data_IF_352891312955
#
_entry.id   IF_352891312955
#
_cell.length_a   1.000
_cell.length_b   1.000
_cell.length_c   1.000
_cell.angle_alpha   90.00
_cell.angle_beta   90.00
_cell.angle_gamma   90.00
#
_symmetry.space_group_name_H-M   'P 1'
#
loop_
_entity.id
_entity.type
_entity.pdbx_description
1 polymer ?
#
# COMPACT_ATOMS: atom_id res chain seq x y z
N UNK A 1 8.40 -10.83 10.65
CA UNK A 1 8.74 -9.66 9.86
C UNK A 1 10.04 -9.90 8.88
N UNK A 2 10.86 -9.12 9.80
CA UNK A 2 12.82 -9.35 9.43
C UNK A 2 12.84 -10.71 8.95
N UNK A 3 12.80 -11.80 9.87
CA UNK A 3 12.66 -13.24 8.61
C UNK A 3 12.87 -13.74 7.33
N UNK A 4 11.62 -12.48 6.72
CA UNK A 4 11.12 -12.91 5.63
C UNK A 4 11.72 -12.63 4.60
N UNK A 5 11.89 -10.58 5.42
CA UNK A 5 12.96 -10.00 4.34
C UNK A 5 14.37 -9.86 4.19
N UNK A 6 14.66 -10.62 5.57
CA UNK A 6 15.78 -11.11 5.02
C UNK A 6 16.57 -12.70 4.09
N UNK A 7 15.00 -13.32 4.35
CA UNK A 7 15.37 -14.65 3.22
C UNK A 7 15.01 -14.03 2.17
N UNK A 8 14.07 -13.42 1.27
CA UNK A 8 13.95 -12.69 0.14
C UNK A 8 14.99 -11.79 -0.62
N UNK A 9 15.44 -11.32 0.32
CA UNK A 9 17.47 -10.53 -0.31
C UNK A 9 18.30 -11.57 -0.59
N UNK A 10 18.29 -12.22 0.16
CA UNK A 10 18.95 -13.77 0.29
C UNK A 10 18.81 -14.80 -0.69
N UNK A 11 17.18 -14.16 -1.70
CA UNK A 11 16.40 -15.36 -2.76
C UNK A 11 16.76 -14.37 -4.12
N UNK A 12 16.81 -12.91 -4.13
CA UNK A 12 17.03 -12.65 -5.20
C UNK A 12 17.27 -11.09 -4.79
N UNK A 13 17.90 -10.55 -6.01
CA UNK A 13 18.42 -9.15 -6.21
C UNK A 13 17.87 -7.76 -6.91
N UNK A 14 16.32 -8.80 -7.74
CA UNK A 14 15.94 -7.78 -7.94
C UNK A 14 14.43 -6.80 -6.77
N UNK A 15 14.79 -5.50 -7.11
CA UNK A 15 13.08 -4.94 -6.23
C UNK A 15 12.33 -5.67 -6.16
N UNK A 16 11.69 -5.75 -4.53
CA UNK A 16 10.43 -6.34 -4.12
C UNK A 16 9.90 -5.03 -3.20
N UNK A 17 8.35 -5.55 -3.37
CA UNK A 17 7.34 -4.27 -2.64
C UNK A 17 7.01 -5.49 -1.20
N UNK A 18 6.77 -4.34 0.06
CA UNK A 18 5.83 -5.04 1.14
C UNK A 18 4.41 -4.66 1.10
N UNK A 19 3.71 -5.57 1.08
CA UNK A 19 1.83 -4.99 0.94
C UNK A 19 1.97 -4.52 2.81
N UNK A 20 1.79 -3.58 3.43
CA UNK A 20 0.97 -3.58 4.73
C UNK A 20 -0.28 -2.76 4.61
N UNK A 21 -1.12 -3.99 5.40
CA UNK A 21 -2.24 -3.85 5.64
C UNK A 21 -2.47 -2.69 6.80
N UNK A 22 -3.15 -1.09 6.70
CA UNK A 22 -2.83 -0.76 7.89
C UNK A 22 -4.07 -0.94 8.73
N UNK A 23 -5.30 -1.25 8.05
CA UNK A 23 -5.89 -1.51 9.39
C UNK A 23 -6.56 -0.50 10.40
N UNK A 24 -7.56 -0.61 10.82
CA UNK A 24 -8.11 0.23 12.37
C UNK A 24 -7.63 -0.59 13.77
N UNK A 25 -7.73 0.17 14.70
CA UNK A 25 -7.64 0.06 16.05
C UNK A 25 -6.51 -0.71 16.48
N UNK A 26 -6.88 -1.87 16.90
CA UNK A 26 -5.52 -2.85 17.23
C UNK A 26 -4.48 -3.08 16.10
N UNK A 27 -5.27 -3.41 14.83
CA UNK A 27 -4.39 -3.01 13.68
C UNK A 27 -3.82 -2.32 12.92
N UNK A 28 -3.67 -1.06 14.24
CA UNK A 28 -2.45 -0.11 13.08
C UNK A 28 -1.86 -0.32 14.52
N UNK A 29 -1.68 -1.14 15.55
CA UNK A 29 -0.37 -1.27 16.42
C UNK A 29 0.43 -1.96 15.83
N UNK A 30 -0.17 -3.12 14.74
CA UNK A 30 0.96 -4.04 14.61
C UNK A 30 1.18 -3.74 12.66
N UNK A 31 0.16 -2.68 12.34
CA UNK A 31 1.14 -2.51 11.03
C UNK A 31 1.86 -1.04 11.31
N UNK A 32 2.08 -0.50 12.25
CA UNK A 32 2.93 0.33 12.93
C UNK A 32 4.27 -0.58 13.00
N UNK A 33 4.32 -1.60 13.72
CA UNK A 33 5.25 -2.17 13.36
C UNK A 33 6.11 -2.80 12.19
N UNK A 34 5.24 -2.89 11.40
CA UNK A 34 5.66 -3.64 10.31
C UNK A 34 6.65 -2.61 9.39
N UNK A 35 5.70 -1.11 9.48
CA UNK A 35 6.26 0.13 9.35
C UNK A 35 7.63 0.12 9.21
N UNK A 36 7.90 0.24 10.85
CA UNK A 36 9.20 0.44 11.54
C UNK A 36 10.63 -0.63 10.60
N UNK A 37 10.20 -1.76 10.72
CA UNK A 37 10.36 -2.71 10.10
C UNK A 37 10.60 -2.75 8.47
N UNK A 38 10.30 -2.71 7.95
CA UNK A 38 10.16 -1.84 6.27
C UNK A 38 11.31 -0.91 6.15
N UNK A 39 11.03 0.55 6.92
CA UNK A 39 12.02 1.46 6.58
C UNK A 39 13.09 0.94 7.50
N UNK A 40 12.93 0.08 8.50
CA UNK A 40 14.81 -0.18 9.53
C UNK A 40 15.45 -1.04 7.75
N UNK A 41 14.25 -2.09 7.35
CA UNK A 41 15.54 -3.01 6.25
C UNK A 41 15.52 -2.47 4.99
N UNK A 42 14.89 -1.01 4.78
CA UNK A 42 15.05 -0.08 3.23
C UNK A 42 14.48 -1.03 2.37
N UNK A 43 13.04 -1.51 2.87
CA UNK A 43 12.52 -2.30 1.24
C UNK A 43 12.69 -0.93 0.30
N UNK A 44 12.66 -1.04 -0.84
CA UNK A 44 12.38 -0.15 -1.99
C UNK A 44 11.27 0.30 -2.43
N UNK A 45 10.28 -0.42 -2.11
CA UNK A 45 8.56 0.09 -2.12
C UNK A 45 7.80 -0.76 -1.21
N UNK A 46 6.70 -0.37 -0.83
CA UNK A 46 5.81 -0.27 0.00
C UNK A 46 4.49 -0.16 -0.53
N UNK A 47 3.22 -0.89 -0.30
CA UNK A 47 1.88 -0.62 -0.55
C UNK A 47 1.08 -1.08 0.74
N UNK A 48 0.31 0.49 0.48
CA UNK A 48 -0.66 0.68 1.69
C UNK A 48 -1.90 0.34 1.42
N UNK A 49 -2.85 -0.71 1.96
CA UNK A 49 -4.29 -0.60 1.94
C UNK A 49 -4.71 -1.21 2.89
N UNK A 50 -6.34 -0.92 3.04
CA UNK A 50 -6.97 -1.33 4.05
C UNK A 50 -7.00 0.49 5.21
N UNK A 51 -6.75 1.25 5.02
CA UNK A 51 -7.01 2.18 5.62
C UNK A 51 -6.69 3.84 4.75
N UNK A 52 -6.82 5.38 5.31
CA UNK A 52 -6.68 6.38 4.71
C UNK A 52 -5.17 6.38 4.11
N UNK A 53 -5.05 7.12 3.23
CA UNK A 53 -3.64 7.10 2.44
C UNK A 53 -2.50 7.99 3.63
N UNK A 54 -3.27 8.91 4.12
CA UNK A 54 -2.89 9.71 5.15
C UNK A 54 -1.71 8.99 6.30
N UNK A 55 -1.99 7.71 6.50
CA UNK A 55 -1.72 7.01 7.67
C UNK A 55 -0.19 6.66 7.87
N UNK A 56 0.69 5.66 6.58
CA UNK A 56 1.84 5.73 6.76
C UNK A 56 2.47 6.57 5.30
N UNK A 57 1.81 7.23 4.41
CA UNK A 57 2.80 8.10 3.46
C UNK A 57 3.89 8.59 3.93
N UNK A 58 3.53 9.78 5.04
CA UNK A 58 4.92 10.75 5.21
C UNK A 58 6.08 9.70 5.43
N UNK A 59 5.69 9.20 7.01
CA UNK A 59 6.81 8.27 7.22
C UNK A 59 7.43 7.58 6.01
N UNK A 60 7.07 6.54 5.35
CA UNK A 60 7.56 6.07 4.35
C UNK A 60 8.60 6.84 3.09
N UNK A 61 7.36 7.77 2.88
CA UNK A 61 8.48 8.67 1.45
C UNK A 61 9.57 9.59 2.67
N UNK A 62 9.48 9.90 4.07
CA UNK A 62 10.92 10.64 4.73
C UNK A 62 11.75 9.71 4.78
N UNK A 63 11.57 8.27 4.84
CA UNK A 63 12.46 6.89 4.83
C UNK A 63 13.27 6.81 3.10
N UNK A 64 12.44 7.87 1.98
CA UNK A 64 13.10 7.36 0.49
C UNK A 64 12.25 6.13 -0.26
N UNK A 65 11.03 5.68 0.60
CA UNK A 65 10.76 4.01 0.63
C UNK A 65 9.43 4.35 -0.89
N UNK A 66 9.52 3.83 -2.03
CA UNK A 66 8.33 4.39 -3.13
C UNK A 66 7.65 3.82 -2.42
N UNK A 67 6.07 4.55 -2.76
CA UNK A 67 4.53 3.99 -2.05
C UNK A 67 3.00 3.71 -3.10
N UNK A 68 3.10 3.26 -2.92
CA UNK A 68 1.79 2.16 -3.64
C UNK A 68 0.63 2.79 -2.69
N UNK A 69 -0.34 3.05 -3.05
CA UNK A 69 -2.00 2.95 -2.49
C UNK A 69 -3.14 2.05 -2.79
N UNK A 70 -3.43 1.20 -2.71
CA UNK A 70 -4.48 0.39 -3.33
C UNK A 70 -5.90 1.03 -2.70
N UNK A 71 -6.55 1.77 -4.27
CA UNK A 71 -7.66 2.65 -4.10
C UNK A 71 -8.93 1.85 -4.88
N UNK A 72 -10.22 2.04 -4.28
CA UNK A 72 -11.71 1.44 -4.84
C UNK A 72 -12.88 2.22 -5.71
N UNK A 73 -11.94 3.66 -5.62
CA UNK A 73 -12.81 4.21 -6.38
C UNK A 73 -11.72 5.97 -7.03
N UNK A 74 -12.11 6.66 -7.77
CA UNK A 74 -11.55 7.66 -8.68
C UNK A 74 -11.01 8.94 -7.18
N UNK A 75 -11.87 8.81 -6.07
CA UNK A 75 -11.97 9.88 -5.02
C UNK A 75 -11.15 9.21 -4.02
N UNK A 76 -11.11 7.95 -3.72
CA UNK A 76 -9.57 7.75 -3.19
C UNK A 76 -8.06 8.24 -3.65
N UNK A 77 -8.77 7.53 -4.92
CA UNK A 77 -7.17 8.21 -5.84
C UNK A 77 -6.95 9.28 -6.05
N UNK A 78 -7.60 10.23 -5.70
CA UNK A 78 -7.08 11.60 -5.89
C UNK A 78 -6.71 11.97 -4.43
N UNK A 79 -7.59 11.77 -3.51
CA UNK A 79 -6.52 11.35 -2.08
C UNK A 79 -5.08 10.95 -1.69
N UNK A 80 -5.08 9.69 -2.48
CA UNK A 80 -3.98 9.50 -2.01
C UNK A 80 -2.90 10.18 -2.97
N UNK A 81 -3.27 10.71 -4.30
CA UNK A 81 -2.53 11.58 -5.14
C UNK A 81 -1.87 12.70 -3.91
N UNK A 82 -3.05 13.01 -3.85
CA UNK A 82 -3.07 14.83 -2.80
C UNK A 82 -2.06 14.47 -1.73
N UNK A 83 -1.49 13.61 -1.08
CA UNK A 83 -0.75 13.12 0.35
C UNK A 83 0.55 12.74 -0.62
N UNK A 84 0.77 12.35 -1.86
CA UNK A 84 1.43 12.59 -2.71
C UNK A 84 2.45 10.87 -2.67
N UNK A 85 1.21 9.52 -2.41
CA UNK A 85 1.90 8.62 -2.78
C UNK A 85 2.74 8.56 -4.36
N UNK A 86 3.42 7.47 -5.18
CA UNK A 86 3.91 7.79 -5.81
C UNK A 86 3.16 6.94 -7.15
N UNK A 87 2.37 5.89 -6.82
CA UNK A 87 1.29 5.57 -7.70
C UNK A 87 0.04 4.80 -6.65
N UNK A 88 -0.90 4.26 -7.52
CA UNK A 88 -2.44 3.87 -6.95
C UNK A 88 -2.06 2.62 -7.97
N UNK A 89 -2.61 1.61 -6.81
CA UNK A 89 -3.50 -0.18 -7.42
C UNK A 89 -4.89 -0.07 -7.65
N UNK A 90 -5.45 0.27 -8.08
CA UNK A 90 -6.89 0.47 -8.91
C UNK A 90 -7.34 -0.90 -8.28
N UNK A 91 -8.19 -1.82 -7.29
CA UNK A 91 -8.54 -3.11 -7.01
C UNK A 91 -10.21 -2.77 -7.69
N UNK A 92 -10.45 -3.56 -8.69
CA UNK A 92 -11.92 -3.71 -9.19
C UNK A 92 -12.92 -4.56 -8.07
N UNK A 93 -13.71 -4.71 -8.20
CA UNK A 93 -14.87 -5.33 -7.25
C UNK A 93 -14.35 -7.29 -7.69
N UNK A 94 -14.27 -7.25 -8.74
CA UNK A 94 -13.36 -8.84 -9.27
C UNK A 94 -12.51 -9.51 -8.32
N UNK A 95 -11.62 -8.75 -8.30
CA UNK A 95 -10.29 -9.07 -6.89
C UNK A 95 -10.87 -9.66 -6.02
N UNK A 96 -9.78 -10.41 -5.74
CA UNK A 96 -9.95 -11.17 -3.99
C UNK A 96 -9.85 -10.62 -2.87
N UNK A 97 -10.66 -11.03 -1.93
CA UNK A 97 -10.46 -9.95 -0.19
C UNK A 97 -11.02 -8.83 0.14
N UNK A 98 -10.83 -8.20 0.14
CA UNK A 98 -11.82 -7.08 0.91
C UNK A 98 -12.48 -5.74 -0.27
N UNK A 99 -13.29 -5.82 -0.59
CA UNK A 99 -14.11 -4.94 -1.70
C UNK A 99 -14.29 -4.06 -1.27
N UNK A 100 -14.28 -2.55 -2.47
CA UNK A 100 -14.91 -1.41 -1.98
C UNK A 100 -16.61 -1.94 -2.14
N UNK A 101 -17.22 -0.77 -1.43
CA UNK A 101 -18.56 -0.60 -0.76
C UNK A 101 -19.37 -0.52 -2.41
N UNK A 102 -18.41 0.47 -3.49
CA UNK A 102 -19.02 0.46 -4.19
C UNK A 102 -19.33 -0.33 -5.40
N UNK A 103 -18.74 -1.47 -5.65
CA UNK A 103 -18.86 -2.48 -6.55
C UNK A 103 -18.16 -1.81 -8.19
N UNK A 104 -17.48 -1.20 -8.23
CA UNK A 104 -17.23 -0.93 -9.20
C UNK A 104 -15.79 -2.03 -10.12
N UNK A 105 -15.98 -2.62 -10.75
CA UNK A 105 -15.37 -3.65 -11.56
C UNK A 105 -13.84 -2.53 -12.27
N UNK A 106 -12.83 -3.73 -12.68
CA UNK A 106 -11.74 -3.20 -13.03
C UNK A 106 -11.99 -2.18 -14.17
N UNK A 107 -13.33 -2.99 -15.21
CA UNK A 107 -13.30 -2.55 -16.50
C UNK A 107 -13.82 -0.96 -16.28
N UNK A 108 -14.43 -0.42 -15.38
CA UNK A 108 -15.66 0.37 -14.91
C UNK A 108 -14.53 1.27 -14.37
N UNK A 109 -13.60 1.27 -13.13
CA UNK A 109 -12.90 1.90 -12.28
C UNK A 109 -11.34 2.51 -12.94
N UNK A 110 -10.73 1.46 -13.63
CA UNK A 110 -9.48 2.08 -14.79
C UNK A 110 -9.95 3.06 -15.24
N UNK A 111 -10.72 3.23 -16.20
CA UNK A 111 -11.12 4.68 -17.22
C UNK A 111 -11.58 5.47 -16.18
N UNK A 112 -11.61 5.35 -15.53
CA UNK A 112 -12.55 6.21 -14.46
C UNK A 112 -12.10 7.49 -13.74
N UNK A 113 -11.27 7.15 -13.82
CA UNK A 113 -9.97 8.20 -12.86
C UNK A 113 -9.10 7.28 -11.79
N UNK A 114 -8.42 6.20 -12.24
CA UNK A 114 -6.90 5.63 -12.13
C UNK A 114 -6.34 6.69 -13.05
#
# INVERSE_FOLDING_TARGET
MWAQIKKIKKLTRAPFAVNIVAGFGEALTHSKKVVEVVIEERVPVAIVSVDRPETYTQVLKDAGIKLMHAISTAHHGRKAQAVGVDAVICEGYEAGGHKGFTELTTFVLTPHGC
#
